data_IF_375249004867
#
_entry.id   IF_375249004867
#
_cell.length_a   1.000
_cell.length_b   1.000
_cell.length_c   1.000
_cell.angle_alpha   90.00
_cell.angle_beta   90.00
_cell.angle_gamma   90.00
#
_symmetry.space_group_name_H-M   'P 1'
#
loop_
_entity.id
_entity.type
_entity.pdbx_description
1 polymer ?
#
# COMPACT_ATOMS: atom_id res chain seq x y z
N UNK A 1 62.21 -58.15 -39.04
CA UNK A 1 61.19 -56.66 -39.35
C UNK A 1 61.67 -56.39 -40.35
N UNK A 2 60.81 -56.68 -41.51
CA UNK A 2 60.64 -56.02 -42.93
C UNK A 2 60.85 -54.52 -42.45
N UNK A 3 61.35 -53.53 -43.12
CA UNK A 3 61.59 -52.31 -43.36
C UNK A 3 60.07 -51.38 -43.77
N UNK A 4 59.39 -52.14 -44.01
CA UNK A 4 57.96 -52.00 -44.16
C UNK A 4 57.33 -51.85 -42.86
N UNK A 5 57.48 -52.65 -42.19
CA UNK A 5 56.97 -52.67 -40.68
C UNK A 5 56.88 -51.78 -39.76
N UNK A 6 58.18 -51.49 -40.06
CA UNK A 6 59.16 -50.07 -39.01
C UNK A 6 57.99 -48.92 -39.56
N UNK A 7 58.21 -48.77 -40.84
CA UNK A 7 57.14 -47.46 -41.32
C UNK A 7 55.73 -47.42 -40.49
N UNK A 8 55.24 -48.23 -40.90
CA UNK A 8 53.97 -48.65 -40.68
C UNK A 8 53.49 -48.55 -38.91
N UNK A 9 54.60 -48.94 -38.41
CA UNK A 9 54.66 -48.22 -36.96
C UNK A 9 54.38 -47.09 -36.46
N UNK A 10 55.67 -46.88 -37.18
CA UNK A 10 55.75 -44.99 -36.83
C UNK A 10 54.67 -43.90 -37.24
N UNK A 11 54.32 -44.48 -38.15
CA UNK A 11 52.96 -43.63 -38.82
C UNK A 11 51.98 -43.84 -37.73
N UNK A 12 51.28 -44.90 -37.37
CA UNK A 12 50.07 -45.55 -36.56
C UNK A 12 50.77 -44.67 -34.75
N UNK A 13 51.95 -44.80 -34.87
CA UNK A 13 51.94 -43.83 -33.32
C UNK A 13 52.05 -42.64 -33.40
N UNK A 14 52.66 -42.06 -34.74
CA UNK A 14 52.12 -40.58 -35.05
C UNK A 14 50.59 -40.29 -35.14
N UNK A 15 49.53 -41.02 -35.83
CA UNK A 15 48.47 -40.96 -35.77
C UNK A 15 47.71 -41.03 -34.73
N UNK A 16 48.48 -42.02 -33.00
CA UNK A 16 47.95 -41.96 -31.71
C UNK A 16 48.47 -40.60 -31.32
N UNK A 17 49.61 -40.27 -31.35
CA UNK A 17 49.79 -39.08 -30.75
C UNK A 17 48.94 -37.35 -31.37
N UNK A 18 48.67 -37.60 -32.65
CA UNK A 18 47.75 -36.48 -32.85
C UNK A 18 46.53 -36.50 -32.42
N UNK A 19 45.71 -37.84 -32.64
CA UNK A 19 44.95 -37.95 -31.80
C UNK A 19 44.37 -37.87 -30.18
N UNK A 20 45.26 -38.10 -29.33
CA UNK A 20 45.48 -37.58 -27.78
C UNK A 20 45.50 -36.05 -27.91
N UNK A 21 46.44 -35.74 -28.56
CA UNK A 21 47.00 -34.19 -28.49
C UNK A 21 45.72 -33.50 -28.75
N UNK A 22 45.00 -33.88 -29.62
CA UNK A 22 43.67 -33.02 -30.05
C UNK A 22 42.18 -33.36 -29.21
N UNK A 23 42.30 -34.66 -28.34
CA UNK A 23 41.11 -34.84 -27.56
C UNK A 23 42.21 -34.14 -25.77
N UNK A 24 42.90 -33.96 -25.65
CA UNK A 24 43.37 -33.29 -24.47
C UNK A 24 43.52 -31.80 -24.90
N UNK A 25 43.78 -31.24 -25.94
CA UNK A 25 43.33 -29.88 -26.36
C UNK A 25 41.96 -29.58 -26.22
N UNK A 26 41.09 -30.67 -26.62
CA UNK A 26 39.56 -30.19 -26.44
C UNK A 26 39.08 -30.26 -24.95
N UNK A 27 39.38 -31.07 -24.29
CA UNK A 27 38.89 -31.16 -23.12
C UNK A 27 39.94 -29.78 -21.99
N UNK A 28 40.74 -29.16 -22.33
CA UNK A 28 41.51 -28.01 -21.90
C UNK A 28 40.44 -26.56 -22.03
N UNK A 29 40.42 -27.14 -23.25
CA UNK A 29 39.46 -25.57 -23.61
C UNK A 29 38.36 -25.96 -22.79
N UNK A 30 37.35 -27.12 -23.26
CA UNK A 30 36.30 -27.12 -22.35
C UNK A 30 36.15 -26.84 -20.77
N UNK A 31 36.90 -27.24 -19.95
CA UNK A 31 37.28 -26.79 -18.81
C UNK A 31 37.68 -25.25 -18.68
N UNK A 32 38.38 -24.31 -19.64
CA UNK A 32 38.58 -23.34 -19.64
C UNK A 32 37.42 -22.75 -19.96
N UNK A 33 36.64 -22.39 -20.46
CA UNK A 33 35.40 -21.93 -20.69
C UNK A 33 34.36 -22.27 -19.37
N UNK A 34 34.17 -23.37 -18.83
CA UNK A 34 33.35 -23.09 -17.80
C UNK A 34 33.71 -22.84 -17.14
N UNK A 35 35.23 -22.12 -16.33
CA UNK A 35 35.62 -21.43 -15.35
C UNK A 35 35.28 -20.04 -15.68
N UNK A 36 35.22 -19.68 -17.05
CA UNK A 36 35.13 -18.39 -17.38
C UNK A 36 33.51 -17.97 -17.48
N UNK A 37 32.69 -18.91 -17.69
CA UNK A 37 31.15 -18.45 -17.30
C UNK A 37 30.87 -18.15 -16.06
N UNK A 38 31.40 -19.45 -15.06
CA UNK A 38 31.03 -19.65 -13.42
C UNK A 38 31.67 -17.83 -13.14
N UNK A 39 33.07 -17.35 -13.55
CA UNK A 39 33.31 -16.27 -13.16
C UNK A 39 32.32 -14.58 -13.76
N UNK A 40 32.22 -15.22 -15.12
CA UNK A 40 30.81 -13.99 -15.15
C UNK A 40 29.58 -13.94 -14.34
N UNK A 41 29.56 -15.16 -14.43
CA UNK A 41 27.91 -15.31 -13.55
C UNK A 41 28.00 -14.79 -11.73
N UNK A 42 29.73 -15.09 -11.06
CA UNK A 42 29.80 -14.78 -10.05
C UNK A 42 30.01 -13.11 -9.94
N UNK A 43 30.58 -12.66 -11.15
CA UNK A 43 30.99 -11.10 -11.44
C UNK A 43 29.28 -10.62 -11.32
N UNK A 44 28.25 -11.32 -12.09
CA UNK A 44 27.04 -10.39 -12.39
C UNK A 44 26.13 -10.64 -11.30
N UNK A 45 26.09 -11.91 -10.27
CA UNK A 45 25.64 -11.50 -9.27
C UNK A 45 26.39 -10.67 -7.79
N UNK A 46 27.86 -10.71 -7.96
CA UNK A 46 28.18 -9.33 -7.59
C UNK A 46 28.18 -7.78 -7.66
N UNK A 47 27.63 -8.03 -8.85
CA UNK A 47 27.46 -6.58 -9.13
C UNK A 47 25.73 -6.36 -8.89
N UNK A 48 24.54 -7.15 -9.41
CA UNK A 48 23.25 -7.21 -8.39
C UNK A 48 23.18 -7.33 -7.16
N UNK A 49 24.34 -7.68 -6.08
CA UNK A 49 24.47 -7.43 -5.26
C UNK A 49 25.00 -5.90 -4.36
N UNK A 50 25.56 -5.42 -5.12
CA UNK A 50 26.29 -4.06 -5.23
C UNK A 50 24.96 -3.26 -5.39
N UNK A 51 23.70 -3.16 -6.21
CA UNK A 51 22.47 -2.60 -6.62
C UNK A 51 22.03 -2.46 -5.52
N UNK A 52 22.25 -3.79 -4.86
CA UNK A 52 20.56 -3.79 -3.60
C UNK A 52 21.17 -3.04 -3.03
N UNK A 53 22.67 -3.29 -2.34
CA UNK A 53 23.56 -2.71 -0.99
C UNK A 53 23.21 -1.25 -1.14
N UNK A 54 23.33 -0.50 -2.68
CA UNK A 54 23.72 1.05 -2.58
C UNK A 54 22.00 1.32 -2.67
N UNK A 55 21.06 0.65 -3.12
CA UNK A 55 19.88 1.04 -3.01
C UNK A 55 19.22 1.07 -1.55
N UNK A 56 19.39 0.38 -0.80
CA UNK A 56 18.98 -0.07 0.50
C UNK A 56 19.09 1.14 1.68
N UNK A 57 20.19 2.61 0.98
CA UNK A 57 19.38 3.54 2.36
C UNK A 57 18.68 4.14 1.98
N UNK A 58 18.09 4.15 0.35
CA UNK A 58 16.95 4.82 -0.39
C UNK A 58 16.04 5.04 0.03
N UNK A 59 16.20 3.31 -0.29
CA UNK A 59 14.54 2.73 0.35
C UNK A 59 14.51 2.63 2.14
N UNK A 60 15.44 2.87 2.98
CA UNK A 60 15.11 3.03 4.13
C UNK A 60 14.75 4.35 4.48
N UNK A 61 15.50 5.39 4.25
CA UNK A 61 15.10 6.67 4.00
C UNK A 61 13.55 7.08 3.26
N UNK A 62 13.22 6.32 2.55
CA UNK A 62 12.01 6.41 2.06
C UNK A 62 10.82 5.60 2.89
N UNK A 63 10.96 5.00 4.04
CA UNK A 63 9.98 4.09 4.70
C UNK A 63 10.04 4.98 5.56
N UNK A 64 11.36 5.70 6.02
CA UNK A 64 10.75 6.01 7.41
C UNK A 64 10.52 7.68 7.16
N UNK A 65 10.82 7.94 6.08
CA UNK A 65 9.47 9.38 5.75
C UNK A 65 8.35 9.04 5.80
N UNK A 66 8.21 7.70 5.03
CA UNK A 66 6.24 7.72 5.07
C UNK A 66 5.68 7.10 6.78
N UNK A 67 6.74 6.28 7.71
CA UNK A 67 6.47 5.97 8.57
C UNK A 67 6.19 7.21 9.39
N UNK A 68 6.99 8.34 9.63
CA UNK A 68 7.11 9.48 10.01
C UNK A 68 5.27 10.20 9.47
N UNK A 69 5.30 10.73 7.76
CA UNK A 69 4.49 10.99 7.68
C UNK A 69 2.59 10.19 8.19
N UNK A 70 2.60 9.52 8.44
CA UNK A 70 1.71 8.29 9.11
C UNK A 70 1.58 9.00 10.48
N UNK A 71 2.92 8.90 11.50
CA UNK A 71 3.27 9.19 13.00
C UNK A 71 2.49 10.76 13.08
N UNK A 72 2.81 11.40 12.33
CA UNK A 72 2.51 12.75 11.81
C UNK A 72 1.05 13.19 12.19
N UNK A 73 0.02 12.49 11.22
CA UNK A 73 -1.42 12.25 10.73
C UNK A 73 -2.38 11.53 12.01
N UNK A 74 -1.66 10.42 12.36
CA UNK A 74 -2.11 9.79 13.99
C UNK A 74 -3.16 10.32 14.90
N UNK A 75 -2.52 11.72 15.23
CA UNK A 75 -3.67 12.26 15.93
C UNK A 75 -4.66 13.40 15.24
N UNK A 76 -4.74 13.49 13.86
CA UNK A 76 -5.87 13.56 13.19
C UNK A 76 -7.18 12.88 12.87
N UNK A 77 -6.52 11.05 12.99
CA UNK A 77 -7.39 10.13 12.44
C UNK A 77 -8.67 9.92 14.06
N UNK A 78 -10.00 9.02 13.09
CA UNK A 78 -10.61 8.73 14.23
C UNK A 78 -9.71 7.61 15.43
N UNK A 79 -10.49 7.73 16.46
CA UNK A 79 -9.70 6.65 17.10
C UNK A 79 -11.02 5.68 17.12
N UNK A 80 -9.99 4.15 17.27
CA UNK A 80 -11.16 2.96 16.61
C UNK A 80 -10.34 1.78 16.70
N UNK A 81 -10.30 0.60 17.60
CA UNK A 81 -10.13 -0.64 17.30
C UNK A 81 -10.74 -1.20 15.73
N UNK A 82 -12.04 -0.78 15.83
CA UNK A 82 -12.88 -1.31 14.51
C UNK A 82 -13.58 -0.07 14.04
N UNK A 83 -14.12 -0.83 12.42
CA UNK A 83 -14.86 0.76 12.06
C UNK A 83 -16.42 0.63 12.47
N UNK A 84 -16.21 0.02 13.68
CA UNK A 84 -17.94 0.21 14.19
C UNK A 84 -17.37 1.49 15.02
N UNK A 85 -16.75 0.93 15.89
CA UNK A 85 -15.86 2.22 17.18
C UNK A 85 -15.69 2.85 16.44
N UNK A 86 -14.43 3.08 15.11
CA UNK A 86 -14.70 4.33 14.38
C UNK A 86 -15.67 5.14 14.67
N UNK A 87 -16.90 4.56 13.66
CA UNK A 87 -17.73 5.45 13.60
C UNK A 87 -19.02 5.59 14.22
N UNK A 88 -18.80 4.95 15.42
CA UNK A 88 -19.24 5.46 16.72
C UNK A 88 -18.69 6.97 17.44
N UNK A 89 -17.05 6.91 17.25
CA UNK A 89 -16.92 8.09 17.48
C UNK A 89 -16.72 9.05 16.71
N UNK A 90 -17.04 8.68 15.57
CA UNK A 90 -17.13 9.86 14.43
C UNK A 90 -18.39 10.37 14.78
N UNK A 91 -19.60 9.68 14.93
CA UNK A 91 -21.07 9.86 15.34
C UNK A 91 -21.27 10.94 16.38
N UNK A 92 -20.39 10.38 17.62
CA UNK A 92 -20.32 11.37 18.66
C UNK A 92 -19.76 12.65 18.19
N UNK A 93 -18.76 12.97 17.88
CA UNK A 93 -18.19 14.06 17.41
C UNK A 93 -18.96 14.89 16.63
N UNK A 94 -19.83 14.38 15.52
CA UNK A 94 -20.98 15.01 14.76
C UNK A 94 -21.77 15.54 15.65
N UNK A 95 -22.45 15.15 16.75
CA UNK A 95 -23.29 15.41 17.72
C UNK A 95 -22.88 16.49 18.78
N UNK A 96 -21.96 16.36 18.81
CA UNK A 96 -20.95 17.55 19.65
C UNK A 96 -20.87 18.83 19.30
N UNK A 97 -20.17 19.19 17.92
CA UNK A 97 -20.16 19.87 16.95
C UNK A 97 -21.63 20.18 16.59
N UNK A 98 -22.69 19.62 16.55
CA UNK A 98 -24.04 19.66 16.08
C UNK A 98 -24.54 20.52 17.35
N UNK A 99 -24.47 20.30 18.10
CA UNK A 99 -25.24 20.72 19.64
C UNK A 99 -23.77 22.54 20.24
N UNK A 100 -23.14 22.14 19.66
CA UNK A 100 -22.48 23.63 20.19
C UNK A 100 -22.84 24.41 19.19
N UNK A 101 -23.04 24.09 17.60
CA UNK A 101 -23.66 25.17 17.11
C UNK A 101 -25.44 25.29 16.88
N UNK A 102 -25.80 24.80 17.97
CA UNK A 102 -27.15 24.53 17.84
C UNK A 102 -28.15 23.91 16.85
N UNK A 103 -27.55 23.06 16.13
CA UNK A 103 -28.04 22.34 15.05
C UNK A 103 -28.32 20.80 15.34
N UNK A 104 -30.14 20.87 15.14
CA UNK A 104 -30.82 20.10 15.37
C UNK A 104 -30.26 18.90 14.50
N UNK A 105 -29.65 17.37 15.16
CA UNK A 105 -29.32 16.23 14.25
C UNK A 105 -30.51 15.59 13.81
N UNK A 106 -31.23 14.98 13.14
CA UNK A 106 -32.84 13.92 12.61
C UNK A 106 -32.13 13.27 12.97
N UNK A 107 -31.31 12.57 11.72
CA UNK A 107 -30.64 11.33 11.62
C UNK A 107 -29.36 10.79 11.09
N UNK A 108 -28.50 10.04 11.63
CA UNK A 108 -27.01 9.86 11.94
C UNK A 108 -27.15 7.92 11.02
N UNK A 109 -26.64 7.83 10.00
CA UNK A 109 -26.76 6.75 9.63
C UNK A 109 -25.58 6.45 8.83
N UNK A 110 -24.05 5.20 9.58
CA UNK A 110 -23.36 4.90 9.36
C UNK A 110 -23.40 4.14 7.98
N UNK A 111 -22.58 4.34 7.32
CA UNK A 111 -22.35 3.46 5.99
C UNK A 111 -21.65 2.69 6.20
N UNK A 112 -21.49 1.02 5.06
CA UNK A 112 -20.44 0.51 5.80
C UNK A 112 -18.76 0.91 5.37
N UNK A 113 -18.06 0.54 5.92
CA UNK A 113 -16.75 0.55 5.97
C UNK A 113 -15.78 0.56 4.29
N UNK A 114 -15.31 1.25 3.93
CA UNK A 114 -14.27 0.59 2.45
C UNK A 114 -12.75 0.85 3.52
N UNK A 115 -12.06 -0.17 3.54
CA UNK A 115 -10.42 0.15 3.41
C UNK A 115 -9.55 -0.03 1.98
N UNK A 116 -8.73 0.84 2.56
CA UNK A 116 -7.70 0.24 1.07
C UNK A 116 -6.16 1.02 2.10
N UNK A 117 -4.93 0.69 1.04
CA UNK A 117 -4.11 0.87 1.71
C UNK A 117 -3.61 0.64 3.11
N UNK A 118 -4.05 0.39 4.08
CA UNK A 118 -3.91 0.29 5.54
C UNK A 118 -5.22 0.96 6.65
N UNK A 119 -5.46 1.82 5.41
CA UNK A 119 -6.78 2.85 6.41
C UNK A 119 -7.93 2.68 6.28
N UNK A 120 -8.62 2.96 7.24
CA UNK A 120 -10.20 2.40 6.64
C UNK A 120 -11.19 3.74 6.55
N UNK A 121 -11.58 4.16 5.35
CA UNK A 121 -12.42 5.12 5.50
C UNK A 121 -14.09 4.97 5.78
N UNK A 122 -14.32 5.95 6.95
CA UNK A 122 -15.65 6.06 7.50
C UNK A 122 -16.48 6.80 7.51
N UNK A 123 -17.48 6.35 6.85
CA UNK A 123 -18.93 7.31 6.34
C UNK A 123 -20.44 7.45 7.34
N UNK A 124 -20.35 8.38 7.29
CA UNK A 124 -21.46 8.96 8.56
C UNK A 124 -22.34 9.29 7.70
N UNK A 125 -23.72 9.19 6.98
CA UNK A 125 -24.70 10.31 6.62
C UNK A 125 -25.43 10.93 7.89
N UNK A 126 -25.61 11.91 7.66
CA UNK A 126 -25.99 13.14 8.01
C UNK A 126 -27.13 14.09 7.80
N UNK A 127 -29.00 13.80 8.57
CA UNK A 127 -29.31 15.21 8.22
C UNK A 127 -30.19 15.77 9.12
N UNK A 128 -29.78 17.20 9.32
CA UNK A 128 -29.74 17.91 10.08
C UNK A 128 -30.71 19.10 10.05
N UNK A 129 -30.84 19.90 10.96
CA UNK A 129 -31.96 21.22 11.09
C UNK A 129 -31.61 22.41 11.71
N UNK A 130 -31.29 23.64 11.08
CA UNK A 130 -30.68 24.46 11.62
C UNK A 130 -31.63 26.26 10.94
N UNK A 131 -30.53 26.74 11.77
CA UNK A 131 -30.67 28.20 10.83
C UNK A 131 -29.57 28.45 10.12
N UNK A 132 -29.57 29.28 9.26
CA UNK A 132 -28.24 29.53 8.18
C UNK A 132 -27.12 29.88 9.17
N UNK A 133 -26.85 30.78 10.30
CA UNK A 133 -26.03 30.55 10.78
C UNK A 133 -25.16 29.33 11.91
N UNK A 134 -26.03 28.46 12.13
CA UNK A 134 -25.66 27.13 12.73
C UNK A 134 -24.93 26.24 11.31
N UNK A 135 -25.91 26.28 10.74
CA UNK A 135 -25.43 24.84 9.46
C UNK A 135 -23.83 25.63 8.95
N UNK A 136 -24.14 27.16 9.07
CA UNK A 136 -22.39 27.40 8.69
C UNK A 136 -21.29 27.37 9.79
N UNK A 137 -21.95 27.38 11.09
CA UNK A 137 -21.15 27.19 12.38
C UNK A 137 -20.36 25.35 12.46
N UNK A 138 -21.94 24.73 12.20
CA UNK A 138 -21.20 23.54 12.21
C UNK A 138 -20.33 22.70 10.70
N UNK A 139 -20.60 23.55 9.79
CA UNK A 139 -19.71 22.91 8.49
C UNK A 139 -18.17 23.41 9.01
N UNK A 140 -18.19 24.72 8.90
CA UNK A 140 -16.79 25.07 9.52
C UNK A 140 -16.04 24.54 10.54
N UNK A 141 -16.77 24.07 11.69
CA UNK A 141 -16.52 23.56 12.59
C UNK A 141 -16.01 22.11 12.41
N UNK A 142 -16.74 21.34 11.17
CA UNK A 142 -16.11 20.14 10.98
C UNK A 142 -14.94 20.17 9.84
N UNK A 143 -14.60 21.18 9.22
CA UNK A 143 -13.84 21.63 8.40
C UNK A 143 -12.40 21.66 9.02
N UNK A 144 -12.48 22.84 9.92
CA UNK A 144 -11.20 23.41 10.48
C UNK A 144 -11.28 22.76 12.29
N UNK A 145 -12.14 21.60 12.65
CA UNK A 145 -11.74 20.70 13.51
C UNK A 145 -10.22 19.97 13.49
N UNK A 146 -10.31 19.19 14.91
CA UNK A 146 -8.81 18.42 14.88
C UNK A 146 -8.66 17.23 13.81
N UNK A 147 -9.90 16.85 13.80
CA UNK A 147 -10.02 15.61 13.36
C UNK A 147 -10.26 15.82 11.10
N UNK A 148 -9.09 14.81 11.02
CA UNK A 148 -9.01 15.09 9.38
C UNK A 148 -10.46 14.54 8.83
N UNK A 149 -11.51 15.14 8.92
CA UNK A 149 -13.07 14.86 8.28
C UNK A 149 -13.16 15.51 6.92
N UNK A 150 -14.17 15.09 5.93
CA UNK A 150 -14.39 16.04 5.31
C UNK A 150 -16.04 15.45 4.71
N UNK A 151 -16.82 16.54 4.14
CA UNK A 151 -18.03 16.57 3.99
C UNK A 151 -18.39 16.55 2.95
N UNK A 152 -19.31 15.59 2.12
CA UNK A 152 -19.55 15.16 1.31
C UNK A 152 -21.06 15.41 0.57
N UNK A 153 -21.51 15.49 -0.68
CA UNK A 153 -22.88 15.02 -0.88
C UNK A 153 -23.81 15.80 -0.21
N UNK A 154 -22.83 17.37 -0.02
CA UNK A 154 -23.92 18.38 0.83
C UNK A 154 -25.15 19.16 -0.20
N UNK A 155 -26.01 18.88 0.38
CA UNK A 155 -27.29 19.39 -0.24
C UNK A 155 -27.97 20.13 1.40
N UNK A 156 -28.97 21.29 0.93
CA UNK A 156 -28.70 22.22 1.87
C UNK A 156 -30.75 22.68 1.03
N UNK A 157 -31.83 22.40 1.34
CA UNK A 157 -33.13 22.52 1.54
C UNK A 157 -33.99 23.78 2.30
N UNK A 158 -34.37 24.94 2.23
CA UNK A 158 -34.94 25.73 2.43
C UNK A 158 -36.14 24.71 3.34
N UNK A 159 -37.00 24.67 4.40
CA UNK A 159 -38.24 24.11 4.48
C UNK A 159 -39.25 25.62 4.85
N UNK A 160 -40.23 25.32 4.10
CA UNK A 160 -41.62 26.32 4.03
C UNK A 160 -42.24 25.82 5.09
N UNK A 161 -42.09 26.62 5.79
CA UNK A 161 -43.02 26.70 6.98
C UNK A 161 -43.37 28.50 7.69
N UNK A 162 -44.71 28.74 8.36
CA UNK A 162 -45.21 29.57 8.73
C UNK A 162 -44.40 30.48 9.78
N UNK A 163 -43.42 29.87 10.19
CA UNK A 163 -42.53 30.04 11.38
C UNK A 163 -41.51 31.62 11.23
N UNK A 164 -41.76 32.54 11.69
CA UNK A 164 -40.77 34.15 11.45
C UNK A 164 -38.85 33.33 11.85
N UNK A 165 -38.72 32.26 11.33
CA UNK A 165 -37.18 31.84 10.84
C UNK A 165 -37.22 30.94 10.23
N UNK A 166 -36.40 30.97 9.03
CA UNK A 166 -35.96 30.30 7.98
C UNK A 166 -35.23 29.29 8.60
N UNK A 167 -35.74 27.62 8.35
CA UNK A 167 -35.24 26.62 8.93
C UNK A 167 -34.79 25.84 7.83
N UNK A 168 -33.70 25.61 7.76
CA UNK A 168 -32.71 25.19 6.65
C UNK A 168 -32.48 23.40 7.06
N UNK A 169 -32.87 22.61 6.24
CA UNK A 169 -32.18 21.33 5.95
C UNK A 169 -31.27 20.75 5.76
N UNK A 170 -30.22 20.03 6.14
CA UNK A 170 -28.94 19.90 5.73
C UNK A 170 -29.02 18.18 6.01
N UNK A 171 -28.55 17.68 4.34
CA UNK A 171 -28.08 16.96 4.20
C UNK A 171 -26.75 16.48 3.29
N UNK A 172 -26.30 14.91 3.64
CA UNK A 172 -24.67 14.86 3.75
C UNK A 172 -24.50 13.78 4.08
N UNK A 173 -22.75 13.51 3.85
CA UNK A 173 -22.16 12.52 4.31
C UNK A 173 -20.76 12.83 4.51
N UNK A 174 -20.62 12.64 5.98
CA UNK A 174 -19.26 13.16 7.03
C UNK A 174 -18.15 11.85 6.59
N UNK A 175 -17.27 12.07 6.44
CA UNK A 175 -16.12 11.18 6.19
C UNK A 175 -14.98 11.43 6.83
N UNK A 176 -14.40 10.59 7.46
CA UNK A 176 -13.07 10.38 8.43
C UNK A 176 -12.25 9.09 8.12
N UNK A 177 -11.25 9.05 8.58
CA UNK A 177 -10.15 7.75 8.89
C UNK A 177 -9.75 7.50 9.88
N UNK A 178 -9.45 6.14 9.97
CA UNK A 178 -8.70 5.49 10.64
C UNK A 178 -8.23 4.88 10.71
N UNK A 179 -6.49 4.15 11.30
CA UNK A 179 -6.02 3.10 10.76
C UNK A 179 -6.47 1.84 10.87
N UNK A 180 -6.33 1.05 9.91
CA UNK A 180 -7.24 -0.44 9.51
C UNK A 180 -5.95 -0.86 10.34
N UNK A 181 -6.70 -1.92 11.19
CA UNK A 181 -5.72 -2.95 11.81
C UNK A 181 -5.74 -3.65 10.46
N UNK A 182 -5.10 -3.94 10.26
CA UNK A 182 -4.54 -5.38 8.81
C UNK A 182 -4.69 -6.61 9.68
N UNK A 183 -5.82 -7.28 9.15
CA UNK A 183 -5.70 -8.59 9.34
C UNK A 183 -6.99 -9.26 10.80
N UNK A 184 -8.28 -8.56 9.79
CA UNK A 184 -9.40 -9.76 9.76
C UNK A 184 -9.70 -10.52 8.84
N UNK A 185 -8.96 -11.31 8.70
CA UNK A 185 -9.37 -12.55 7.42
C UNK A 185 -10.86 -13.03 7.92
N UNK A 186 -11.76 -12.17 7.66
CA UNK A 186 -13.33 -13.03 7.69
C UNK A 186 -13.02 -13.99 7.44
N UNK A 187 -13.31 -15.05 7.87
CA UNK A 187 -13.58 -16.73 7.22
C UNK A 187 -13.56 -16.38 5.73
N UNK A 188 -12.70 -17.87 5.23
CA UNK A 188 -12.86 -18.11 4.23
C UNK A 188 -13.91 -19.19 4.08
N UNK A 189 -14.41 -19.37 2.78
CA UNK A 189 -16.14 -20.43 2.99
C UNK A 189 -15.29 -21.94 3.44
N UNK A 190 -16.02 -22.13 4.70
CA UNK A 190 -16.45 -23.50 5.00
C UNK A 190 -16.38 -24.38 3.71
N UNK A 191 -15.74 -25.10 3.29
CA UNK A 191 -16.03 -25.95 2.42
C UNK A 191 -16.43 -27.46 2.79
N UNK A 192 -18.08 -27.61 2.40
CA UNK A 192 -18.49 -28.99 2.72
C UNK A 192 -17.97 -30.09 2.72
#
# INVERSE_FOLDING_TARGET
MSPRDRRALLFAGAVVLVTLGLKLGAVGLQVGRGRLEEARQAAALGARARVLVAEGPARQRLLQERVKAIVDLAPLLLAGSSGAEAAATLAGEINVLAAHNRVAISRLDPVPDSSAAGFTRIEVRVQAESDLAGLYGFIHALETGPLLLSLTDLAITAQDGAAPVERLRLEGAVRGWTVGRAGGRAGGPEAP
#
